data_IF_775835653304
#
_entry.id   IF_775835653304
#
_cell.length_a   1.000
_cell.length_b   1.000
_cell.length_c   1.000
_cell.angle_alpha   90.00
_cell.angle_beta   90.00
_cell.angle_gamma   90.00
#
_symmetry.space_group_name_H-M   'P 1'
#
loop_
_entity.id
_entity.type
_entity.pdbx_description
1 polymer ?
#
# COMPACT_ATOMS: atom_id res chain seq x y z
N UNK A 1 18.32 13.09 15.50
CA UNK A 1 17.37 12.30 14.80
C UNK A 1 16.91 12.15 13.18
N UNK A 2 17.60 11.16 12.62
CA UNK A 2 17.54 11.51 10.77
C UNK A 2 16.47 10.89 10.52
N UNK A 3 15.26 11.71 10.48
CA UNK A 3 14.05 11.76 10.16
C UNK A 3 13.88 11.23 8.70
N UNK A 4 14.17 10.82 8.21
CA UNK A 4 13.78 9.70 6.24
C UNK A 4 12.95 10.40 6.60
N UNK A 5 12.20 11.70 5.83
CA UNK A 5 11.46 12.32 5.23
C UNK A 5 10.10 10.58 4.71
N UNK A 6 9.09 10.00 5.37
CA UNK A 6 8.44 8.86 5.28
C UNK A 6 7.57 9.65 3.59
N UNK A 7 8.09 8.32 3.02
CA UNK A 7 7.28 8.67 0.94
C UNK A 7 5.90 8.20 1.50
N UNK A 8 5.77 9.22 0.48
CA UNK A 8 4.04 9.35 0.37
C UNK A 8 3.29 8.74 -0.61
N UNK A 9 2.81 8.27 -1.21
CA UNK A 9 2.27 7.82 -2.57
C UNK A 9 1.22 9.08 -2.59
N UNK A 10 1.41 9.02 -4.17
CA UNK A 10 0.07 10.60 -4.56
C UNK A 10 -1.21 10.31 -4.01
N UNK A 11 -1.74 11.30 -3.52
CA UNK A 11 -3.18 11.01 -2.67
C UNK A 11 -4.02 11.13 -3.78
N UNK A 12 -5.79 10.49 -4.10
CA UNK A 12 -6.62 10.86 -4.95
C UNK A 12 -6.57 9.74 -6.50
N UNK A 13 -5.55 8.47 -6.01
CA UNK A 13 -5.12 8.06 -6.87
C UNK A 13 -6.67 6.98 -7.32
N UNK A 14 -6.80 6.69 -8.78
CA UNK A 14 -7.78 5.82 -8.81
C UNK A 14 -7.45 4.23 -8.31
N UNK A 15 -8.05 2.87 -8.26
CA UNK A 15 -7.47 2.09 -8.02
C UNK A 15 -6.35 1.73 -8.77
N UNK A 16 -6.70 1.11 -10.37
CA UNK A 16 -5.48 0.46 -11.24
C UNK A 16 -4.37 1.40 -10.91
N UNK A 17 -4.67 3.18 -10.90
CA UNK A 17 -3.12 3.85 -10.70
C UNK A 17 -2.42 3.82 -9.31
N UNK A 18 -3.11 3.56 -8.13
CA UNK A 18 -2.45 2.92 -6.64
C UNK A 18 -1.64 1.63 -7.03
N UNK A 19 -2.26 0.35 -7.73
CA UNK A 19 -1.68 -0.56 -7.97
C UNK A 19 -0.47 -0.53 -8.90
N UNK A 20 -0.57 0.37 -9.86
CA UNK A 20 0.84 0.63 -10.81
C UNK A 20 1.72 1.72 -10.02
N UNK A 21 1.28 2.40 -8.75
CA UNK A 21 2.42 3.37 -8.59
C UNK A 21 2.76 2.16 -7.31
N UNK A 22 2.48 1.20 -6.91
CA UNK A 22 2.77 0.49 -5.93
C UNK A 22 3.91 -1.08 -6.48
N UNK A 23 3.74 -1.11 -7.62
CA UNK A 23 4.36 -2.02 -8.58
C UNK A 23 5.32 -1.62 -9.04
N UNK A 24 5.49 -0.59 -9.59
CA UNK A 24 6.35 0.74 -10.12
C UNK A 24 7.37 1.06 -9.62
N UNK A 25 7.30 1.94 -8.32
CA UNK A 25 7.46 2.81 -7.53
C UNK A 25 7.90 1.89 -6.17
N UNK A 26 7.45 0.82 -5.47
CA UNK A 26 7.30 0.20 -4.48
C UNK A 26 7.34 -1.40 -4.42
N UNK A 27 8.48 -1.95 -4.67
CA UNK A 27 8.44 -3.11 -5.35
C UNK A 27 7.83 -4.20 -4.14
N UNK A 28 9.31 -3.91 -2.86
CA UNK A 28 8.95 -4.69 -1.85
C UNK A 28 7.46 -4.98 -1.13
N UNK A 29 6.44 -3.49 -0.85
CA UNK A 29 5.51 -3.47 -0.61
C UNK A 29 4.74 -4.26 -1.81
N UNK A 30 4.66 -3.96 -3.15
CA UNK A 30 3.88 -4.96 -4.37
C UNK A 30 4.15 -6.08 -4.43
N UNK A 31 5.26 -6.97 -3.87
CA UNK A 31 5.74 -8.21 -3.55
C UNK A 31 4.79 -8.55 -3.15
N UNK A 32 4.35 -8.02 -1.40
CA UNK A 32 3.40 -8.63 -0.49
C UNK A 32 1.98 -8.57 -0.93
N UNK A 33 1.78 -7.37 -1.23
CA UNK A 33 0.39 -6.74 -1.87
C UNK A 33 -0.47 -7.93 -2.71
N UNK A 34 0.30 -8.15 -3.68
CA UNK A 34 0.04 -9.38 -4.93
C UNK A 34 -0.16 -10.62 -4.54
N UNK A 35 0.11 -10.92 -3.03
CA UNK A 35 -0.51 -11.96 -2.40
C UNK A 35 -1.69 -12.06 -1.51
N UNK A 36 -2.45 -10.72 -2.14
CA UNK A 36 -3.67 -10.59 -1.16
C UNK A 36 -5.05 -10.85 -2.34
N UNK A 37 -5.35 -11.51 -1.84
CA UNK A 37 -7.16 -11.79 -2.49
C UNK A 37 -7.72 -10.28 -3.18
N UNK A 38 -7.91 -10.39 -4.01
CA UNK A 38 -8.58 -8.83 -4.98
C UNK A 38 -9.78 -8.27 -3.58
N UNK A 39 -10.18 -9.07 -2.81
CA UNK A 39 -10.75 -8.21 -1.81
C UNK A 39 -10.11 -7.40 -0.55
N UNK A 40 -8.88 -7.96 -0.22
CA UNK A 40 -8.42 -7.74 0.49
C UNK A 40 -7.36 -6.02 -0.31
N UNK A 41 -7.14 -6.39 -1.49
CA UNK A 41 -6.48 -5.66 -2.02
C UNK A 41 -7.24 -4.40 -2.19
N UNK A 42 -8.55 -4.67 -2.32
CA UNK A 42 -9.59 -3.06 -2.28
C UNK A 42 -9.82 -3.00 -0.91
N UNK A 43 -9.78 -3.25 0.08
CA UNK A 43 -9.43 -3.03 1.53
C UNK A 43 -8.27 -1.89 1.35
N UNK A 44 -6.85 -2.53 1.18
CA UNK A 44 -5.60 -1.56 0.81
C UNK A 44 -6.03 -0.56 0.21
N UNK A 45 -6.42 -0.32 -0.51
CA UNK A 45 -6.69 0.75 -1.37
C UNK A 45 -7.70 1.79 -0.72
N UNK A 46 -8.78 1.31 0.00
CA UNK A 46 -9.49 1.99 0.99
C UNK A 46 -9.04 2.89 2.16
N UNK A 47 -7.89 2.43 2.62
CA UNK A 47 -6.91 2.02 3.67
C UNK A 47 -6.24 3.64 3.16
N UNK A 48 -5.63 2.97 1.92
CA UNK A 48 -4.53 4.45 1.08
C UNK A 48 -5.11 5.95 1.21
N UNK A 49 -6.62 5.44 0.85
CA UNK A 49 -7.66 6.41 0.51
C UNK A 49 -7.42 8.02 2.22
N UNK A 50 -7.40 7.10 2.93
CA UNK A 50 -6.93 7.99 4.77
C UNK A 50 -5.56 8.11 5.25
N UNK A 51 -4.93 6.76 4.88
CA UNK A 51 -3.56 7.24 4.93
C UNK A 51 -2.62 6.74 3.64
N UNK A 52 -1.80 7.98 2.95
CA UNK A 52 -1.29 7.62 1.89
C UNK A 52 0.43 7.73 2.70
N UNK A 53 0.73 7.37 3.46
CA UNK A 53 1.76 7.07 3.70
C UNK A 53 2.55 5.61 3.33
N UNK A 54 3.75 5.38 2.43
CA UNK A 54 4.04 4.04 2.16
C UNK A 54 4.28 3.41 3.34
N UNK A 55 4.87 3.49 4.93
CA UNK A 55 4.89 2.69 5.55
C UNK A 55 3.51 2.29 6.14
N UNK A 56 2.73 2.81 6.53
CA UNK A 56 1.22 2.66 6.83
C UNK A 56 0.56 1.94 5.98
N UNK A 57 0.77 2.04 4.78
CA UNK A 57 0.14 1.19 3.66
C UNK A 57 0.57 -0.21 3.89
N UNK A 58 1.73 -0.56 4.04
CA UNK A 58 2.86 -1.68 3.95
C UNK A 58 2.51 -2.65 5.30
N UNK A 59 2.07 -1.42 6.81
CA UNK A 59 1.78 -2.37 7.96
C UNK A 59 0.66 -2.97 7.32
N UNK A 60 -0.31 -2.28 6.73
CA UNK A 60 -1.63 -2.69 7.15
C UNK A 60 -1.80 -3.60 5.78
N UNK A 61 -0.30 -3.85 4.55
CA UNK A 61 -0.27 -5.33 3.98
C UNK A 61 -0.04 -6.15 4.92
N UNK A 62 0.75 -6.34 5.21
CA UNK A 62 1.35 -6.93 6.23
C UNK A 62 0.09 -7.75 7.79
N UNK A 63 -0.22 -6.47 7.75
CA UNK A 63 -1.20 -7.19 8.72
C UNK A 63 -2.48 -8.07 8.29
N UNK A 64 -2.99 -7.59 6.99
CA UNK A 64 -4.23 -8.63 6.40
C UNK A 64 -3.19 -9.67 5.76
N UNK A 65 -2.48 -10.27 5.38
CA UNK A 65 -1.52 -11.25 5.40
C UNK A 65 -1.62 -11.96 6.65
N UNK A 66 -1.11 -11.87 7.56
CA UNK A 66 -1.19 -12.26 9.00
C UNK A 66 -2.58 -12.47 9.63
N UNK A 67 -3.08 -12.13 9.14
CA UNK A 67 -4.53 -12.17 9.66
C UNK A 67 -5.23 -13.12 8.81
N UNK A 68 -4.97 -13.72 7.88
CA UNK A 68 -5.53 -15.02 6.73
C UNK A 68 -4.95 -16.41 7.20
#
# INVERSE_FOLDING_TARGET
MNLKADKKIEQGLTFEAFEEVLSTRYSGSNFLYVKLSEKERKSIYKFYQGDNRISSVREEIVRRLSSS
#
